data_IF_960933048485
#
_entry.id   IF_960933048485
#
_cell.length_a   1.000
_cell.length_b   1.000
_cell.length_c   1.000
_cell.angle_alpha   90.00
_cell.angle_beta   90.00
_cell.angle_gamma   90.00
#
_symmetry.space_group_name_H-M   'P 1'
#
loop_
_entity.id
_entity.type
_entity.pdbx_description
1 polymer ?
#
# COMPACT_ATOMS: atom_id res chain seq x y z
N UNK A 1 10.64 -25.35 -1.26
CA UNK A 1 11.25 -24.54 -1.09
C UNK A 1 12.24 -24.44 0.96
N UNK A 2 13.50 -24.35 0.77
CA UNK A 2 14.22 -24.51 2.37
C UNK A 2 14.15 -23.55 2.46
N UNK A 3 13.65 -21.79 1.82
CA UNK A 3 13.33 -20.96 3.11
C UNK A 3 11.97 -20.99 3.72
N UNK A 4 11.28 -21.55 2.62
CA UNK A 4 9.48 -21.34 3.05
C UNK A 4 9.35 -22.41 4.40
N UNK A 5 9.87 -23.36 4.47
CA UNK A 5 10.47 -24.19 5.55
C UNK A 5 10.31 -23.60 6.58
N UNK A 6 11.57 -22.83 6.25
CA UNK A 6 12.29 -22.00 7.59
C UNK A 6 11.36 -20.79 8.53
N UNK A 7 10.75 -20.22 7.13
CA UNK A 7 9.80 -18.84 7.49
C UNK A 7 8.59 -19.71 8.30
N UNK A 8 8.00 -20.74 8.33
CA UNK A 8 7.19 -21.60 8.39
C UNK A 8 7.62 -22.46 10.29
N UNK A 9 8.67 -22.48 10.21
CA UNK A 9 9.51 -23.28 11.50
C UNK A 9 9.64 -22.03 12.27
N UNK A 10 9.67 -20.75 11.58
CA UNK A 10 10.02 -19.82 12.95
C UNK A 10 8.71 -18.93 12.90
N UNK A 11 7.47 -19.62 13.21
CA UNK A 11 5.90 -19.44 13.25
C UNK A 11 5.72 -18.11 12.90
N UNK A 12 6.03 -17.44 11.54
CA UNK A 12 5.55 -16.29 10.69
C UNK A 12 4.12 -16.85 10.12
N UNK A 13 3.37 -15.98 10.03
CA UNK A 13 2.14 -16.01 9.42
C UNK A 13 2.40 -15.24 7.87
N UNK A 14 1.45 -16.06 6.76
CA UNK A 14 1.69 -15.34 5.55
C UNK A 14 1.87 -13.78 5.71
N UNK A 15 0.52 -13.17 6.52
CA UNK A 15 0.06 -11.80 6.32
C UNK A 15 1.76 -11.18 6.93
N UNK A 16 2.14 -11.73 7.68
CA UNK A 16 3.23 -11.34 8.27
C UNK A 16 4.40 -10.98 7.12
N UNK A 17 4.33 -12.28 6.30
CA UNK A 17 5.42 -12.04 5.43
C UNK A 17 5.32 -10.48 4.22
N UNK A 18 3.84 -10.85 3.81
CA UNK A 18 3.11 -9.77 2.74
C UNK A 18 3.75 -8.28 3.40
N UNK A 19 3.33 -8.08 4.64
CA UNK A 19 3.79 -6.74 5.43
C UNK A 19 5.14 -6.19 5.20
N UNK A 20 6.19 -7.12 5.68
CA UNK A 20 7.47 -7.67 6.04
C UNK A 20 7.93 -6.76 4.28
N UNK A 21 7.51 -7.64 3.58
CA UNK A 21 7.76 -7.54 2.09
C UNK A 21 7.37 -5.72 0.76
N UNK A 22 6.32 -5.12 1.82
CA UNK A 22 6.02 -3.71 1.35
C UNK A 22 6.87 -2.91 2.31
N UNK A 23 7.21 -3.03 3.74
CA UNK A 23 7.98 -2.73 4.37
C UNK A 23 9.68 -2.65 3.74
N UNK A 24 9.99 -3.83 3.29
CA UNK A 24 11.25 -3.51 2.43
C UNK A 24 10.99 -3.05 0.91
N UNK A 25 10.32 -3.02 0.63
CA UNK A 25 10.24 -1.83 -0.75
C UNK A 25 9.80 -0.88 -0.64
N UNK A 26 9.47 0.09 0.53
CA UNK A 26 9.27 1.10 0.78
C UNK A 26 10.43 1.51 1.23
N UNK A 27 11.66 0.89 2.08
CA UNK A 27 12.33 1.06 2.52
C UNK A 27 13.58 1.09 1.31
N UNK A 28 13.16 0.32 0.77
CA UNK A 28 14.26 0.05 -1.23
C UNK A 28 14.30 1.29 -1.77
N UNK A 29 12.92 2.06 -1.90
CA UNK A 29 12.83 3.48 -2.89
C UNK A 29 13.42 4.60 -1.98
N UNK A 30 13.04 4.33 -0.01
CA UNK A 30 13.87 5.47 0.48
C UNK A 30 15.82 5.11 0.15
N UNK A 31 16.05 4.18 -0.43
CA UNK A 31 17.76 3.68 -0.04
C UNK A 31 18.29 4.30 -2.00
N UNK A 32 16.77 3.69 -2.75
CA UNK A 32 17.42 4.53 -4.17
C UNK A 32 17.63 5.78 -3.87
N UNK A 33 16.11 7.23 -3.47
CA UNK A 33 16.37 8.01 -3.41
C UNK A 33 17.76 8.99 -2.49
N UNK A 34 18.54 8.16 -1.33
CA UNK A 34 19.12 8.66 -1.08
C UNK A 34 20.70 7.74 -0.94
N UNK A 35 20.81 6.86 -1.42
CA UNK A 35 22.17 6.42 -2.00
C UNK A 35 22.22 5.71 -3.49
N UNK A 36 20.96 6.27 -4.10
CA UNK A 36 21.28 5.88 -6.03
C UNK A 36 20.59 4.60 -6.02
N UNK A 37 20.98 3.94 -7.59
CA UNK A 37 20.66 3.13 -7.90
C UNK A 37 21.00 1.02 -7.66
N UNK A 38 22.09 1.19 -7.53
CA UNK A 38 22.93 -0.12 -6.48
C UNK A 38 22.55 -0.52 -5.36
N UNK A 39 22.40 0.47 -4.53
CA UNK A 39 21.68 0.08 -3.26
C UNK A 39 20.42 -0.22 -2.99
N UNK A 40 19.70 0.71 -4.02
CA UNK A 40 18.22 0.64 -3.97
C UNK A 40 17.66 -0.35 -4.51
N UNK A 41 18.39 -0.96 -5.76
CA UNK A 41 18.56 -2.01 -6.38
C UNK A 41 17.85 -3.39 -5.71
N UNK A 42 19.08 -3.87 -4.61
CA UNK A 42 19.16 -4.32 -3.74
C UNK A 42 18.34 -5.01 -2.81
N UNK A 43 17.70 -3.78 -2.70
CA UNK A 43 17.08 -3.26 -1.01
C UNK A 43 15.03 -3.67 -1.94
N UNK A 44 14.85 -3.30 -3.23
CA UNK A 44 14.00 -3.41 -3.83
C UNK A 44 14.07 -4.63 -4.35
N UNK A 45 15.41 -5.81 -4.32
CA UNK A 45 14.91 -6.78 -4.80
C UNK A 45 15.03 -7.85 -3.86
N UNK A 46 15.34 -7.49 -2.46
CA UNK A 46 15.13 -8.33 -1.52
C UNK A 46 13.47 -8.24 -1.31
N UNK A 47 13.01 -6.85 -1.64
CA UNK A 47 11.42 -6.22 -1.20
C UNK A 47 10.26 -7.60 -2.24
N UNK A 48 10.57 -7.61 -3.27
CA UNK A 48 9.98 -8.55 -4.59
C UNK A 48 10.15 -9.99 -4.12
N UNK A 49 11.33 -10.38 -3.37
CA UNK A 49 11.55 -11.88 -3.57
C UNK A 49 10.76 -12.16 -2.18
N UNK A 50 10.33 -11.43 -1.31
CA UNK A 50 10.17 -11.15 -0.17
C UNK A 50 8.44 -11.70 -0.27
N UNK A 51 8.21 -10.57 -1.09
CA UNK A 51 6.02 -10.76 -1.67
C UNK A 51 6.27 -12.10 -2.06
N UNK A 52 7.32 -12.56 -2.89
CA UNK A 52 6.51 -13.86 -3.78
C UNK A 52 6.66 -15.24 -2.96
N UNK A 53 7.18 -14.45 -1.55
CA UNK A 53 7.12 -16.16 -0.58
C UNK A 53 6.11 -16.26 0.36
N UNK A 54 5.15 -15.43 0.58
CA UNK A 54 4.02 -15.22 1.15
C UNK A 54 2.99 -16.13 0.93
N UNK A 55 2.41 -16.35 -0.76
CA UNK A 55 1.74 -17.17 -1.20
C UNK A 55 2.49 -18.82 -1.31
N UNK A 56 3.84 -18.44 -1.03
CA UNK A 56 3.90 -20.02 -1.20
C UNK A 56 3.91 -20.65 0.19
N UNK A 57 3.93 -19.58 1.38
CA UNK A 57 4.30 -19.96 2.78
C UNK A 57 2.83 -20.04 3.22
N UNK A 58 1.95 -19.54 2.71
CA UNK A 58 0.55 -19.88 2.53
C UNK A 58 0.02 -20.90 2.59
N UNK A 59 0.35 -21.72 1.53
CA UNK A 59 -0.10 -22.93 0.56
C UNK A 59 0.55 -23.92 1.12
N UNK A 60 1.75 -24.29 1.58
CA UNK A 60 2.97 -24.80 2.21
C UNK A 60 2.25 -24.82 3.87
N UNK A 61 1.48 -23.80 4.63
CA UNK A 61 1.29 -24.47 5.76
C UNK A 61 0.11 -23.97 5.90
N UNK A 62 -0.96 -24.10 4.95
CA UNK A 62 -2.33 -24.68 4.87
C UNK A 62 -3.05 -23.31 5.44
N UNK A 63 -2.45 -22.29 5.11
CA UNK A 63 -2.95 -20.88 6.29
C UNK A 63 -3.71 -19.96 4.77
N UNK A 64 -4.22 -20.53 3.87
CA UNK A 64 -4.71 -19.42 2.88
C UNK A 64 -5.92 -19.35 3.45
N UNK A 65 -6.05 -17.87 3.14
CA UNK A 65 -7.48 -17.11 3.68
C UNK A 65 -8.23 -16.01 2.59
N UNK A 66 -9.39 -15.49 2.60
CA UNK A 66 -9.80 -14.71 1.52
C UNK A 66 -9.10 -13.16 2.44
N UNK A 67 -8.90 -13.01 3.17
CA UNK A 67 -7.85 -11.82 3.61
C UNK A 67 -6.65 -11.64 3.69
N UNK A 68 -6.27 -12.91 3.48
CA UNK A 68 -4.24 -13.04 2.60
C UNK A 68 -4.74 -12.89 1.65
N UNK A 69 -5.56 -12.75 0.58
CA UNK A 69 -5.67 -12.90 -0.90
C UNK A 69 -6.17 -11.52 -1.04
N UNK A 70 -6.96 -10.86 -0.47
CA UNK A 70 -6.94 -9.22 -0.25
C UNK A 70 -6.10 -8.43 -0.30
N UNK A 71 -5.56 -8.54 1.49
CA UNK A 71 -4.18 -7.86 1.39
C UNK A 71 -2.88 -8.00 0.49
N UNK A 72 -2.65 -9.40 0.04
CA UNK A 72 -1.73 -9.64 -0.75
C UNK A 72 -1.75 -8.79 -1.89
N UNK A 73 -3.19 -8.47 -2.77
CA UNK A 73 -3.36 -7.57 -3.67
C UNK A 73 -3.36 -6.72 -3.63
N UNK A 74 -3.77 -5.95 -2.78
CA UNK A 74 -3.67 -4.47 -1.85
C UNK A 74 -2.48 -3.89 -1.42
N UNK A 75 -1.13 -4.87 -1.63
CA UNK A 75 -0.17 -4.59 -0.44
C UNK A 75 0.90 -4.78 -2.06
N UNK A 76 0.58 -5.68 -2.90
CA UNK A 76 1.56 -5.97 -4.18
C UNK A 76 1.51 -4.16 -5.16
N UNK A 77 -0.05 -3.61 -5.12
CA UNK A 77 0.27 -2.32 -5.30
C UNK A 77 1.08 -1.18 -4.71
N UNK A 78 1.05 -1.17 -3.54
CA UNK A 78 2.61 -0.70 -3.02
C UNK A 78 3.64 -0.52 -3.56
N UNK A 79 4.39 -2.05 -3.48
CA UNK A 79 5.52 -3.02 -3.56
C UNK A 79 5.71 -2.03 -5.34
N UNK A 80 4.55 -2.67 -6.23
CA UNK A 80 5.09 -1.99 -7.85
C UNK A 80 5.12 -0.71 -7.81
N UNK A 81 4.72 -0.03 -6.91
CA UNK A 81 4.64 1.43 -7.15
C UNK A 81 6.11 1.89 -6.23
N UNK A 82 6.38 1.39 -5.22
CA UNK A 82 7.86 1.74 -4.80
C UNK A 82 9.01 2.28 -5.83
N UNK A 83 9.45 1.33 -6.27
CA UNK A 83 10.87 2.29 -7.33
C UNK A 83 10.21 3.29 -7.83
N UNK A 84 8.53 3.77 -8.25
CA UNK A 84 8.21 5.02 -8.85
C UNK A 84 8.48 5.98 -7.98
N UNK A 85 8.10 6.25 -6.54
CA UNK A 85 8.24 7.24 -5.27
C UNK A 85 9.59 7.97 -5.62
N UNK A 86 10.57 7.57 -6.02
CA UNK A 86 11.18 8.47 -6.73
C UNK A 86 10.92 9.74 -7.46
N UNK A 87 9.44 10.04 -7.92
CA UNK A 87 9.08 10.98 -8.52
C UNK A 87 8.21 12.27 -7.44
N UNK A 88 8.52 11.88 -6.18
CA UNK A 88 8.29 12.59 -5.01
C UNK A 88 6.71 12.37 -4.57
N UNK A 89 6.34 13.32 -3.81
CA UNK A 89 4.77 13.21 -3.23
C UNK A 89 3.56 13.13 -4.26
N UNK A 90 4.03 14.26 -5.17
CA UNK A 90 2.67 13.74 -6.40
C UNK A 90 2.53 12.63 -6.68
N UNK A 91 3.61 11.17 -6.87
CA UNK A 91 3.23 9.82 -6.72
C UNK A 91 2.57 9.00 -6.41
N UNK A 92 3.02 9.41 -4.57
CA UNK A 92 2.71 9.17 -3.65
C UNK A 92 1.00 9.76 -2.54
N UNK A 93 0.54 10.97 -3.55
CA UNK A 93 -0.73 10.96 -3.32
C UNK A 93 -1.08 10.77 -4.52
N UNK A 94 -1.23 9.96 -5.65
CA UNK A 94 -1.33 9.50 -6.82
C UNK A 94 -1.81 8.04 -6.00
N UNK A 95 -0.72 7.23 -6.05
CA UNK A 95 -0.83 5.89 -5.26
C UNK A 95 -2.15 6.29 -4.67
N UNK A 96 -1.37 6.46 -3.11
CA UNK A 96 -2.92 6.86 -2.15
C UNK A 96 -4.12 7.21 -3.04
N UNK A 97 -4.31 7.79 -3.77
CA UNK A 97 -5.50 8.36 -4.55
C UNK A 97 -6.28 7.36 -4.94
N UNK A 98 -5.14 6.34 -5.58
CA UNK A 98 -5.72 4.90 -6.81
C UNK A 98 -6.06 4.16 -5.25
N UNK A 99 -5.61 3.85 -4.07
CA UNK A 99 -5.09 2.63 -3.48
C UNK A 99 -6.91 2.58 -2.73
N UNK A 100 -7.97 3.98 -2.14
CA UNK A 100 -8.74 4.27 -1.96
C UNK A 100 -9.90 3.56 -2.48
N UNK A 101 -10.31 3.83 -3.60
CA UNK A 101 -11.23 3.10 -4.91
C UNK A 101 -10.71 1.46 -5.07
N UNK A 102 -9.69 1.20 -5.33
CA UNK A 102 -9.04 -0.02 -5.34
C UNK A 102 -9.24 -1.14 -4.09
N UNK A 103 -9.06 -0.55 -3.04
CA UNK A 103 -9.38 -1.74 -1.90
C UNK A 103 -10.50 -1.76 -1.56
N UNK A 104 -11.72 -1.12 -2.17
CA UNK A 104 -13.21 -0.98 -2.13
C UNK A 104 -13.63 -1.99 -2.97
N UNK A 105 -13.08 -1.77 -4.21
CA UNK A 105 -13.48 -2.59 -5.41
C UNK A 105 -12.89 -4.01 -5.05
N UNK A 106 -11.88 -4.43 -4.78
CA UNK A 106 -10.83 -5.40 -4.43
C UNK A 106 -11.74 -6.63 -3.29
N UNK A 107 -11.97 -5.51 -1.83
CA UNK A 107 -12.82 -6.06 -0.88
C UNK A 107 -14.51 -6.64 -1.55
N UNK A 108 -14.96 -5.53 -2.32
CA UNK A 108 -16.90 -6.18 -3.07
C UNK A 108 -16.96 -7.22 -3.79
N UNK A 109 -15.10 -7.33 -4.82
CA UNK A 109 -14.93 -8.33 -5.48
C UNK A 109 -14.77 -10.38 -4.75
N UNK A 110 -14.90 -9.91 -3.39
CA UNK A 110 -14.28 -11.00 -2.93
C UNK A 110 -15.62 -11.27 -1.96
N UNK A 111 -16.85 -10.57 -2.25
CA UNK A 111 -17.91 -10.30 -1.79
C UNK A 111 -17.73 -9.83 -0.12
N UNK A 112 -16.22 -8.96 0.42
CA UNK A 112 -16.65 -8.22 1.65
C UNK A 112 -16.97 -7.19 1.35
N UNK A 113 -17.50 -5.76 2.33
CA UNK A 113 -17.53 -4.47 2.31
C UNK A 113 -16.07 -3.78 2.32
N UNK A 114 -16.48 -2.68 2.08
CA UNK A 114 -15.08 -1.23 2.77
C UNK A 114 -15.74 -0.41 2.31
N UNK A 115 -16.81 0.38 2.47
CA UNK A 115 -17.99 1.43 2.50
C UNK A 115 -17.46 2.75 3.41
N UNK A 116 -16.40 2.45 3.80
CA UNK A 116 -15.29 2.98 5.46
C UNK A 116 -14.67 4.18 4.69
N UNK A 117 -14.31 5.24 5.50
CA UNK A 117 -13.08 6.03 4.94
C UNK A 117 -13.40 7.68 5.72
N UNK A 118 -12.38 7.78 5.99
CA UNK A 118 -12.68 9.56 6.42
C UNK A 118 -11.70 10.65 4.96
N UNK A 119 -11.63 10.14 4.19
CA UNK A 119 -11.19 10.57 3.08
C UNK A 119 -12.00 10.16 1.85
N UNK A 120 -13.61 10.99 1.81
CA UNK A 120 -14.30 10.41 1.26
C UNK A 120 -13.63 11.44 -0.64
N UNK A 121 -14.38 10.94 -1.89
CA UNK A 121 -13.93 11.43 -3.05
C UNK A 121 -13.57 12.59 -3.35
N UNK A 122 -14.87 13.54 -2.81
CA UNK A 122 -15.44 14.62 -3.67
C UNK A 122 -14.25 15.31 -1.99
N UNK A 123 -14.12 14.82 -0.84
CA UNK A 123 -13.38 16.01 -0.33
C UNK A 123 -11.81 15.89 -0.45
N UNK A 124 -10.93 14.89 -1.25
CA UNK A 124 -9.71 14.89 -1.69
C UNK A 124 -9.84 15.83 -2.83
N UNK A 125 -10.72 15.87 -3.99
CA UNK A 125 -11.10 16.68 -5.14
C UNK A 125 -11.18 18.24 -4.75
N UNK A 126 -11.75 18.35 -3.34
CA UNK A 126 -11.89 19.88 -3.07
C UNK A 126 -10.51 20.38 -2.25
N UNK A 127 -9.65 19.49 -1.72
CA UNK A 127 -9.02 19.89 -1.36
C UNK A 127 -7.53 20.43 -2.15
N UNK A 128 -7.77 19.04 -3.43
CA UNK A 128 -6.40 19.61 -4.64
C UNK A 128 -6.91 21.16 -5.35
N UNK A 129 -8.37 21.02 -5.63
CA UNK A 129 -8.95 22.49 -5.98
C UNK A 129 -8.57 23.48 -5.16
N UNK A 130 -8.57 23.79 -4.30
CA UNK A 130 -8.29 24.45 -3.37
C UNK A 130 -7.18 24.66 -3.15
N UNK A 131 -6.91 23.84 -3.41
CA UNK A 131 -4.64 24.11 -3.69
C UNK A 131 -4.30 25.10 -4.48
N UNK A 132 -4.52 24.59 -5.76
CA UNK A 132 -4.67 24.84 -7.10
C UNK A 132 -5.10 26.97 -6.89
N UNK A 133 -6.43 26.94 -6.03
CA UNK A 133 -6.61 28.37 -6.25
C UNK A 133 -5.93 29.20 -4.81
N UNK A 134 -5.40 28.60 -4.04
CA UNK A 134 -4.45 29.57 -3.27
C UNK A 134 -3.02 29.27 -3.86
N UNK A 135 -2.74 28.74 -4.40
CA UNK A 135 -1.43 28.63 -5.37
C UNK A 135 -1.36 30.10 -6.11
N UNK A 136 -2.77 30.18 -6.96
CA UNK A 136 -2.89 31.41 -7.82
C UNK A 136 -3.65 32.21 -6.87
N UNK A 137 -3.89 32.36 -5.73
CA UNK A 137 -3.78 33.71 -4.91
C UNK A 137 -2.09 34.42 -4.17
N UNK A 138 -1.67 33.39 -4.24
CA UNK A 138 -0.29 33.78 -2.90
C UNK A 138 0.82 33.66 -4.27
N UNK A 139 0.87 33.01 -5.29
CA UNK A 139 2.06 32.79 -5.72
C UNK A 139 2.51 31.35 -4.89
N UNK A 140 2.32 30.81 -4.19
CA UNK A 140 3.37 30.11 -3.61
C UNK A 140 2.54 28.98 -4.01
N UNK A 141 3.51 27.71 -4.61
CA UNK A 141 3.88 26.53 -5.14
C UNK A 141 3.74 25.86 -3.67
N UNK A 142 4.56 26.33 -2.82
CA UNK A 142 3.86 25.43 -1.61
C UNK A 142 2.52 24.78 -0.98
N UNK A 143 1.92 25.99 -1.18
CA UNK A 143 0.33 25.72 -0.52
C UNK A 143 -0.19 24.64 -1.26
N UNK A 144 -0.05 24.20 -2.48
CA UNK A 144 -0.36 23.32 -3.60
C UNK A 144 0.09 22.00 -3.44
N UNK A 145 1.94 22.40 -2.93
CA UNK A 145 2.24 20.59 -2.13
C UNK A 145 1.53 20.00 -1.23
N UNK A 146 1.41 21.26 -0.16
CA UNK A 146 0.76 21.17 1.48
C UNK A 146 -0.75 20.26 1.01
N UNK A 147 -1.81 20.85 0.15
CA UNK A 147 -2.38 20.22 -0.09
C UNK A 147 -2.44 18.76 -0.86
N UNK A 148 -1.45 18.28 -1.82
CA UNK A 148 -1.35 17.04 -2.01
C UNK A 148 -0.54 16.05 -0.96
N UNK A 149 0.02 16.61 -0.10
CA UNK A 149 0.72 16.00 0.92
C UNK A 149 -0.55 15.84 1.63
N UNK A 150 -1.74 17.04 2.43
CA UNK A 150 -2.47 16.47 3.04
C UNK A 150 -3.59 15.52 2.40
N UNK A 151 -3.94 15.75 1.10
CA UNK A 151 -4.46 14.27 0.33
C UNK A 151 -4.24 12.97 0.78
N UNK A 152 -3.04 12.53 0.50
CA UNK A 152 -1.93 11.34 0.44
C UNK A 152 -2.27 11.05 1.90
N UNK A 153 -2.28 11.72 2.72
CA UNK A 153 -2.09 11.34 4.02
C UNK A 153 -3.24 10.99 4.38
N UNK A 154 -4.79 11.87 4.17
CA UNK A 154 -6.15 11.31 4.63
C UNK A 154 -6.01 9.92 3.39
N UNK A 155 -6.06 9.87 2.43
CA UNK A 155 -6.23 8.41 1.37
C UNK A 155 -5.07 7.85 2.13
N UNK A 156 -4.25 7.59 2.44
CA UNK A 156 -3.26 6.62 3.11
C UNK A 156 -4.11 5.85 4.54
N UNK A 157 -4.73 7.36 5.56
CA UNK A 157 -5.73 6.85 6.70
C UNK A 157 -6.68 6.06 6.44
N UNK A 158 -6.93 5.99 5.33
CA UNK A 158 -8.83 5.94 4.64
C UNK A 158 -8.57 4.22 3.86
N UNK A 159 -7.26 3.70 3.50
CA UNK A 159 -6.75 2.58 3.23
C UNK A 159 -6.51 1.44 4.20
N UNK A 160 -5.48 2.25 5.22
CA UNK A 160 -5.78 1.80 6.75
C UNK A 160 -7.08 1.32 7.08
N UNK A 161 -8.01 1.96 7.69
CA UNK A 161 -8.91 1.78 8.08
C UNK A 161 -9.39 1.01 7.22
N UNK A 162 -10.01 0.81 5.78
CA UNK A 162 -10.56 -0.41 5.29
C UNK A 162 -9.74 -1.66 5.46
N UNK A 163 -8.15 -1.73 4.98
CA UNK A 163 -7.92 -3.17 5.89
C UNK A 163 -7.92 -3.45 6.76
N UNK A 164 -7.77 -2.92 8.09
CA UNK A 164 -8.73 -3.03 9.65
C UNK A 164 -9.97 -3.57 9.59
N UNK A 165 -10.77 -2.78 8.53
CA UNK A 165 -12.32 -3.49 8.64
C UNK A 165 -12.43 -4.74 8.30
N UNK A 166 -11.95 -4.76 6.74
CA UNK A 166 -11.80 -5.97 5.74
C UNK A 166 -11.70 -7.26 7.05
N UNK A 167 -10.35 -6.93 7.66
CA UNK A 167 -9.28 -7.78 8.40
C UNK A 167 -10.70 -8.42 9.46
N UNK A 168 -11.42 -7.68 9.44
CA UNK A 168 -12.57 -8.11 11.02
C UNK A 168 -13.94 -8.73 10.35
N UNK A 169 -14.22 -9.02 8.99
CA UNK A 169 -15.29 -9.31 8.38
C UNK A 169 -15.13 -10.82 8.33
N UNK A 170 -13.57 -11.34 8.87
CA UNK A 170 -13.58 -13.03 8.59
C UNK A 170 -13.38 -13.41 7.51
N UNK A 171 -13.53 -14.37 7.03
CA UNK A 171 -13.26 -15.64 5.62
C UNK A 171 -14.79 -16.16 6.02
N UNK A 172 -15.83 -14.98 6.34
CA UNK A 172 -17.33 -15.28 6.43
C UNK A 172 -17.76 -15.97 5.04
N UNK A 173 -17.13 -16.46 3.91
CA UNK A 173 -17.91 -16.88 2.46
C UNK A 173 -16.63 -18.11 2.52
N UNK A 174 -15.83 -18.86 2.76
CA UNK A 174 -15.83 -19.81 2.70
C UNK A 174 -16.08 -20.88 3.57
#
# INVERSE_FOLDING_TARGET
MPLVRALGAAGLSPNAVTVLGVVVSIAGAAVLVAFGPLPGFIVLALGAVADSLDGQLARATGRVSVFGGFLDSTLDRISDAAPLLVGGVALLALLAGFLVPYTRAKAESLGLDAAIGVAPREARTILLIAGVALWWITGARAAFTLAIAVTAVLAAITVVQRIAYVSRQGDRIA
#
